data_IF_964221667853
#
_entry.id   IF_964221667853
#
_cell.length_a   1.000
_cell.length_b   1.000
_cell.length_c   1.000
_cell.angle_alpha   90.00
_cell.angle_beta   90.00
_cell.angle_gamma   90.00
#
_symmetry.space_group_name_H-M   'P 1'
#
loop_
_entity.id
_entity.type
_entity.pdbx_description
1 polymer ?
#
# COMPACT_ATOMS: atom_id res chain seq x y z
N UNK A 1 -81.32 19.59 -4.33
CA UNK A 1 -82.68 19.95 -5.28
C UNK A 1 -81.93 20.57 -6.40
N UNK A 2 -81.83 20.12 -7.77
CA UNK A 2 -81.66 20.84 -8.98
C UNK A 2 -80.04 21.63 -9.27
N UNK A 3 -79.22 21.14 -9.95
CA UNK A 3 -79.36 21.07 -11.79
C UNK A 3 -78.37 22.40 -12.13
N UNK A 4 -77.57 22.44 -12.69
CA UNK A 4 -77.66 22.24 -14.18
C UNK A 4 -75.83 22.06 -14.53
N UNK A 5 -75.31 21.00 -15.42
CA UNK A 5 -74.96 21.02 -17.06
C UNK A 5 -73.79 21.59 -16.99
N UNK A 6 -72.79 20.59 -18.06
CA UNK A 6 -71.83 20.85 -18.62
C UNK A 6 -70.39 21.73 -19.09
N UNK A 7 -69.59 21.12 -18.93
CA UNK A 7 -68.86 21.21 -20.52
C UNK A 7 -67.94 19.39 -20.03
N UNK A 8 -68.38 19.45 -21.00
CA UNK A 8 -67.44 17.71 -21.66
C UNK A 8 -66.67 18.14 -22.66
N UNK A 9 -65.07 17.44 -22.68
CA UNK A 9 -64.13 18.12 -23.30
C UNK A 9 -63.46 16.55 -23.78
N UNK A 10 -63.71 15.56 -24.24
CA UNK A 10 -63.24 13.92 -24.51
C UNK A 10 -61.98 14.71 -25.42
N UNK A 11 -60.92 14.57 -24.82
CA UNK A 11 -59.98 14.18 -25.73
C UNK A 11 -58.86 12.96 -26.02
N UNK A 12 -59.00 11.62 -26.71
CA UNK A 12 -58.94 10.09 -27.03
C UNK A 12 -57.50 10.46 -26.18
N UNK A 13 -57.08 9.11 -25.97
CA UNK A 13 -56.42 8.12 -25.65
C UNK A 13 -55.02 8.67 -26.35
N UNK A 14 -53.88 8.30 -25.41
CA UNK A 14 -52.91 7.48 -25.76
C UNK A 14 -52.50 6.13 -24.37
N UNK A 15 -52.70 5.72 -24.36
CA UNK A 15 -52.12 4.37 -23.24
C UNK A 15 -50.75 4.41 -23.47
N UNK A 16 -49.76 4.97 -23.07
CA UNK A 16 -48.32 4.01 -22.61
C UNK A 16 -47.97 3.28 -21.73
N UNK A 17 -48.82 1.79 -21.46
CA UNK A 17 -48.02 1.36 -20.79
C UNK A 17 -46.58 1.30 -21.25
N UNK A 18 -45.87 2.23 -20.61
CA UNK A 18 -44.29 1.94 -20.27
C UNK A 18 -44.53 1.29 -18.83
N UNK A 19 -44.43 -0.04 -18.87
CA UNK A 19 -43.63 -1.00 -17.49
C UNK A 19 -42.48 -0.15 -17.94
N UNK A 20 -41.98 0.53 -16.57
CA UNK A 20 -40.76 0.85 -16.36
C UNK A 20 -40.38 -0.69 -15.32
N UNK A 21 -39.56 -1.03 -16.26
CA UNK A 21 -38.42 -2.42 -15.93
C UNK A 21 -37.41 -2.00 -15.35
N UNK A 22 -37.67 -1.42 -13.26
CA UNK A 22 -36.57 -1.54 -12.94
C UNK A 22 -35.18 -2.69 -13.17
N UNK A 23 -34.53 -2.58 -14.32
CA UNK A 23 -33.60 -3.45 -13.94
C UNK A 23 -32.70 -3.09 -12.97
N UNK A 24 -33.39 -3.82 -11.83
CA UNK A 24 -32.06 -4.20 -10.52
C UNK A 24 -31.12 -4.53 -10.92
N UNK A 25 -29.85 -4.37 -11.79
CA UNK A 25 -28.90 -4.53 -11.70
C UNK A 25 -28.23 -5.81 -10.55
N UNK A 26 -28.48 -6.89 -10.69
CA UNK A 26 -28.36 -7.99 -9.47
C UNK A 26 -27.04 -7.47 -8.86
N UNK A 27 -26.93 -7.24 -7.88
CA UNK A 27 -25.31 -6.57 -7.61
C UNK A 27 -24.49 -7.95 -7.74
N UNK A 28 -23.31 -8.02 -8.36
CA UNK A 28 -22.60 -9.00 -8.46
C UNK A 28 -22.53 -9.87 -7.64
N UNK A 29 -22.40 -11.11 -7.41
CA UNK A 29 -22.30 -11.94 -6.02
C UNK A 29 -21.28 -11.84 -5.40
N UNK A 30 -21.09 -11.20 -4.16
CA UNK A 30 -20.18 -10.68 -3.24
C UNK A 30 -19.43 -12.23 -3.14
N UNK A 31 -17.84 -11.96 -3.20
CA UNK A 31 -16.91 -13.09 -3.34
C UNK A 31 -17.30 -13.34 -2.15
N UNK A 32 -16.66 -15.20 -2.19
CA UNK A 32 -16.50 -15.68 -0.93
C UNK A 32 -15.46 -15.35 -0.07
N UNK A 33 -15.85 -15.10 1.45
CA UNK A 33 -14.79 -14.69 2.45
C UNK A 33 -13.54 -15.26 2.00
N UNK A 34 -12.47 -14.98 1.95
CA UNK A 34 -11.08 -15.55 2.17
C UNK A 34 -10.81 -15.07 3.73
N UNK A 35 -9.95 -16.16 4.16
CA UNK A 35 -9.25 -15.83 5.15
C UNK A 35 -7.54 -16.03 5.52
N UNK A 36 -7.46 -15.21 5.57
CA UNK A 36 -5.60 -15.53 6.06
C UNK A 36 -5.46 -15.82 7.54
N UNK A 37 -4.62 -16.94 8.30
CA UNK A 37 -4.53 -17.46 9.19
C UNK A 37 -3.44 -17.17 9.47
N UNK A 38 -2.98 -16.44 10.44
CA UNK A 38 -1.45 -15.57 10.38
C UNK A 38 -0.83 -16.37 12.15
N UNK A 39 0.22 -17.17 12.16
CA UNK A 39 0.94 -17.77 13.11
C UNK A 39 2.37 -16.89 13.73
N UNK A 40 3.12 -16.66 14.74
CA UNK A 40 4.00 -16.10 15.02
C UNK A 40 4.64 -17.58 16.27
N UNK A 41 5.79 -18.18 15.59
CA UNK A 41 6.36 -19.16 15.67
C UNK A 41 5.41 -20.36 16.57
N UNK A 42 4.28 -20.89 15.89
CA UNK A 42 3.41 -21.45 15.85
C UNK A 42 2.25 -21.21 16.78
N UNK A 43 2.67 -20.50 17.59
CA UNK A 43 1.54 -19.73 18.20
C UNK A 43 0.10 -19.00 17.10
N UNK A 44 -0.77 -19.16 17.15
CA UNK A 44 -1.73 -18.11 16.75
C UNK A 44 -1.48 -17.08 17.21
N UNK A 45 -1.67 -15.88 15.84
CA UNK A 45 -2.19 -14.09 16.11
C UNK A 45 -2.68 -13.75 15.79
N UNK A 46 -3.48 -13.81 14.67
CA UNK A 46 -4.67 -13.08 14.04
C UNK A 46 -5.20 -13.95 12.94
N UNK A 47 -6.19 -13.55 12.32
CA UNK A 47 -7.12 -13.66 10.86
C UNK A 47 -7.69 -12.72 10.41
N UNK A 48 -6.58 -12.70 9.18
CA UNK A 48 -7.05 -11.21 7.91
C UNK A 48 -7.88 -11.71 6.88
N UNK A 49 -8.79 -11.09 6.34
CA UNK A 49 -9.53 -11.20 5.56
C UNK A 49 -9.08 -10.83 3.92
N UNK A 50 -8.91 -11.62 3.94
CA UNK A 50 -8.03 -11.36 2.54
C UNK A 50 -8.82 -11.46 1.07
N UNK A 51 -10.30 -11.27 1.21
CA UNK A 51 -10.84 -11.25 0.42
C UNK A 51 -10.81 -10.50 -0.54
N UNK A 52 -10.77 -10.60 -2.03
CA UNK A 52 -10.20 -9.74 -3.32
C UNK A 52 -8.71 -9.17 -3.01
N UNK A 53 -7.76 -10.00 -2.47
CA UNK A 53 -6.35 -9.82 -2.45
C UNK A 53 -6.04 -10.53 -4.04
N UNK A 54 -4.74 -9.91 -4.06
CA UNK A 54 -4.47 -10.46 -5.42
C UNK A 54 -2.55 -10.61 -4.79
N UNK A 55 -2.22 -11.91 -5.55
CA UNK A 55 -1.08 -12.39 -5.26
C UNK A 55 0.29 -10.94 -4.98
N UNK A 56 0.62 -10.93 -4.98
CA UNK A 56 2.06 -10.34 -5.00
C UNK A 56 1.74 -9.04 -4.91
N UNK A 57 0.54 -8.61 -4.87
CA UNK A 57 -0.24 -6.98 -4.83
C UNK A 57 -0.24 -6.69 -3.29
N UNK A 58 -1.06 -7.43 -2.44
CA UNK A 58 -1.67 -7.27 -1.39
C UNK A 58 -0.70 -7.46 -0.21
N UNK A 59 -0.33 -6.57 0.76
CA UNK A 59 0.74 -7.39 1.55
C UNK A 59 0.38 -7.52 2.83
N UNK A 60 0.98 -7.92 3.93
CA UNK A 60 0.96 -7.69 5.68
C UNK A 60 2.01 -7.02 5.79
N UNK A 61 1.63 -6.52 6.43
CA UNK A 61 2.97 -5.77 7.61
C UNK A 61 3.19 -7.10 8.80
N UNK A 62 4.38 -7.42 9.00
CA UNK A 62 4.96 -8.24 9.35
C UNK A 62 6.39 -7.95 10.05
N UNK A 63 6.51 -7.71 11.37
CA UNK A 63 8.03 -7.05 11.77
C UNK A 63 8.42 -6.38 11.63
N UNK A 64 9.06 -6.00 10.20
CA UNK A 64 9.53 -5.08 9.74
C UNK A 64 9.60 -4.82 8.15
N UNK A 65 8.62 -5.80 8.03
CA UNK A 65 8.76 -6.25 6.25
C UNK A 65 7.46 -5.96 5.66
N UNK A 66 7.47 -5.54 4.54
CA UNK A 66 5.82 -5.89 3.67
C UNK A 66 6.08 -7.31 2.94
N UNK A 67 5.78 -8.11 3.56
CA UNK A 67 5.40 -9.48 3.14
C UNK A 67 4.34 -9.72 1.69
N UNK A 68 4.31 -9.63 0.47
CA UNK A 68 3.71 -9.65 -0.49
C UNK A 68 3.03 -10.79 -0.39
N UNK A 69 2.15 -11.38 -0.34
CA UNK A 69 1.02 -11.97 -0.16
C UNK A 69 0.86 -13.30 -0.79
N UNK A 70 1.20 -14.38 -1.06
CA UNK A 70 1.18 -16.03 -1.92
C UNK A 70 0.79 -16.33 -2.35
N UNK A 71 -1.07 -15.78 -1.94
CA UNK A 71 -1.97 -16.43 -1.89
C UNK A 71 -2.59 -17.84 -0.90
N UNK A 72 -1.69 -17.97 0.19
CA UNK A 72 -1.92 -18.63 1.59
C UNK A 72 -2.86 -18.71 2.33
N UNK A 73 -3.72 -20.02 2.59
CA UNK A 73 -5.06 -19.96 3.81
C UNK A 73 -3.87 -19.50 5.30
N UNK A 74 -2.55 -20.24 5.22
CA UNK A 74 -1.92 -19.81 6.54
C UNK A 74 -0.40 -19.18 6.50
N UNK A 75 -0.45 -18.33 7.12
CA UNK A 75 1.03 -18.28 7.10
C UNK A 75 1.71 -18.50 9.10
N UNK A 76 2.85 -19.11 8.78
CA UNK A 76 3.84 -18.90 10.43
C UNK A 76 5.19 -18.71 10.14
N UNK A 77 4.94 -17.08 10.98
CA UNK A 77 6.28 -16.47 10.48
C UNK A 77 7.06 -16.57 11.83
N UNK A 78 9.19 -15.79 11.31
CA UNK A 78 9.38 -16.10 12.46
C UNK A 78 10.51 -14.24 11.79
N UNK A 79 10.90 -13.85 12.78
CA UNK A 79 11.44 -12.59 12.59
C UNK A 79 12.82 -12.85 13.94
N UNK A 80 14.12 -12.52 13.31
CA UNK A 80 15.20 -12.95 13.98
C UNK A 80 16.08 -11.90 13.84
N UNK A 81 17.22 -11.63 14.94
CA UNK A 81 18.02 -10.84 14.22
C UNK A 81 19.45 -12.05 13.77
N UNK A 82 19.81 -11.95 13.05
CA UNK A 82 20.81 -12.74 12.51
C UNK A 82 22.39 -12.44 13.40
N UNK A 83 22.77 -13.41 14.21
CA UNK A 83 23.70 -13.52 15.48
C UNK A 83 25.18 -13.04 14.91
N UNK A 84 25.37 -13.25 13.76
CA UNK A 84 26.70 -14.05 13.17
C UNK A 84 27.59 -12.25 12.89
N UNK A 85 26.34 -11.10 13.43
CA UNK A 85 27.16 -10.04 12.63
C UNK A 85 27.95 -8.23 13.66
N UNK A 86 27.71 -9.19 15.14
CA UNK A 86 28.17 -8.25 15.99
C UNK A 86 29.08 -8.61 17.09
N UNK A 87 30.26 -8.32 16.59
CA UNK A 87 31.37 -7.47 17.80
C UNK A 87 31.16 -6.58 18.32
N UNK A 88 30.64 -6.26 19.09
CA UNK A 88 29.53 -5.17 19.44
C UNK A 88 28.37 -4.53 20.35
N UNK A 89 28.44 -4.94 21.51
CA UNK A 89 27.24 -4.42 22.15
C UNK A 89 25.52 -4.76 22.03
N UNK A 90 25.05 -5.75 23.02
CA UNK A 90 23.66 -5.71 22.69
C UNK A 90 22.72 -4.17 23.45
N UNK A 91 22.53 -3.45 22.31
CA UNK A 91 21.67 -2.23 22.23
C UNK A 91 20.15 -2.90 21.62
N UNK A 92 19.61 -2.45 22.79
CA UNK A 92 18.09 -3.13 22.44
C UNK A 92 17.44 -1.80 21.72
N UNK A 93 17.73 -1.88 20.42
CA UNK A 93 17.19 -0.98 19.12
C UNK A 93 16.17 -1.82 18.88
N UNK A 94 14.84 -1.62 19.21
CA UNK A 94 13.28 -2.26 18.81
C UNK A 94 13.49 -3.25 17.74
N UNK A 95 13.04 -4.62 18.47
CA UNK A 95 12.86 -5.96 17.79
C UNK A 95 12.52 -5.76 16.48
N UNK A 96 12.90 -5.32 15.54
CA UNK A 96 12.77 -5.36 14.30
C UNK A 96 13.96 -6.53 13.47
N UNK A 97 13.41 -8.07 13.33
CA UNK A 97 14.45 -8.84 12.55
C UNK A 97 15.42 -8.43 11.49
N UNK A 98 16.13 -8.98 11.51
CA UNK A 98 17.53 -8.87 10.44
C UNK A 98 16.42 -9.49 9.06
N UNK A 99 16.26 -10.66 9.24
CA UNK A 99 15.39 -11.48 8.12
C UNK A 99 13.69 -11.58 8.70
N UNK A 100 13.10 -12.22 8.06
CA UNK A 100 11.50 -12.53 7.99
C UNK A 100 11.94 -13.87 7.38
N UNK A 101 11.28 -15.01 8.10
CA UNK A 101 10.77 -16.47 7.55
C UNK A 101 9.40 -16.71 7.24
N UNK A 102 8.81 -16.96 6.59
CA UNK A 102 7.38 -17.33 6.35
C UNK A 102 7.51 -18.96 5.80
N UNK A 103 6.37 -20.01 7.17
CA UNK A 103 6.55 -21.55 6.57
C UNK A 103 7.35 -21.57 6.25
N UNK A 104 8.45 -21.51 7.23
CA UNK A 104 10.12 -22.05 7.42
C UNK A 104 11.21 -21.19 6.08
N UNK A 105 10.79 -20.80 5.08
CA UNK A 105 11.55 -19.81 4.12
C UNK A 105 11.86 -18.41 4.24
N UNK A 106 13.29 -18.57 3.76
CA UNK A 106 13.74 -17.31 4.48
C UNK A 106 13.39 -15.95 2.96
N UNK A 107 12.58 -15.45 3.46
CA UNK A 107 11.39 -14.90 2.31
C UNK A 107 11.66 -13.35 2.26
N UNK A 108 12.39 -12.56 3.37
CA UNK A 108 12.59 -11.35 3.61
C UNK A 108 13.80 -11.05 4.12
N UNK A 109 14.53 -9.71 4.02
CA UNK A 109 15.88 -9.14 4.11
C UNK A 109 16.14 -7.73 4.97
N UNK A 110 16.29 -7.41 5.71
CA UNK A 110 17.27 -6.01 6.16
C UNK A 110 17.93 -5.80 5.57
N UNK A 111 18.40 -4.92 4.47
CA UNK A 111 19.75 -5.26 4.33
C UNK A 111 20.68 -4.02 5.14
N UNK A 112 20.67 -3.02 5.93
CA UNK A 112 21.26 -2.53 6.73
C UNK A 112 21.39 -3.63 8.02
N UNK A 113 21.42 -5.02 7.76
CA UNK A 113 21.88 -5.80 9.53
C UNK A 113 22.47 -7.30 8.39
N UNK A 114 22.24 -7.48 6.84
CA UNK A 114 22.31 -8.55 6.58
C UNK A 114 23.43 -8.45 5.80
N UNK A 115 24.51 -9.02 5.69
CA UNK A 115 25.30 -9.15 4.52
C UNK A 115 24.90 -10.02 3.29
N UNK A 116 24.48 -9.42 2.34
CA UNK A 116 23.32 -10.11 1.35
C UNK A 116 24.32 -11.01 0.22
N UNK A 117 25.53 -11.06 0.43
CA UNK A 117 26.39 -12.09 -0.22
C UNK A 117 26.12 -13.30 0.35
N UNK A 118 26.32 -13.04 1.78
CA UNK A 118 26.16 -14.56 2.66
C UNK A 118 24.88 -15.29 2.54
N UNK A 119 23.60 -14.76 1.90
CA UNK A 119 22.79 -15.16 1.52
C UNK A 119 22.47 -16.39 0.98
N UNK A 120 22.16 -17.38 1.11
CA UNK A 120 22.59 -18.92 0.40
C UNK A 120 21.41 -19.58 -0.63
N UNK A 121 20.36 -18.93 -0.37
CA UNK A 121 19.06 -18.76 -0.80
C UNK A 121 18.26 -17.53 -1.48
N UNK A 122 18.77 -16.85 -2.09
CA UNK A 122 18.22 -15.79 -2.90
C UNK A 122 17.73 -15.61 -3.90
N UNK A 123 17.10 -16.55 -4.18
CA UNK A 123 15.61 -17.09 -4.78
C UNK A 123 14.60 -16.68 -4.26
N UNK A 124 14.61 -17.08 -2.82
CA UNK A 124 13.28 -17.43 -1.85
C UNK A 124 13.03 -15.71 -1.13
N UNK A 125 13.76 -15.08 -1.43
CA UNK A 125 14.16 -13.54 -0.67
C UNK A 125 12.96 -13.10 -1.43
N UNK A 126 11.97 -12.82 -1.07
CA UNK A 126 10.81 -11.40 -1.97
C UNK A 126 10.39 -10.49 -1.55
N UNK A 127 10.98 -9.88 -0.72
CA UNK A 127 10.62 -8.78 -0.01
C UNK A 127 12.00 -8.22 0.76
N UNK A 128 12.62 -6.79 0.75
CA UNK A 128 13.50 -6.00 1.34
C UNK A 128 13.07 -5.04 2.03
N UNK A 129 13.56 -4.56 3.32
CA UNK A 129 13.85 -3.46 3.68
C UNK A 129 14.83 -2.56 4.08
N UNK A 130 14.90 -0.70 3.64
CA UNK A 130 15.97 -0.13 3.61
C UNK A 130 15.62 0.56 4.49
N UNK A 131 16.27 1.20 5.68
CA UNK A 131 16.54 2.51 6.11
C UNK A 131 17.26 3.45 5.67
N UNK A 132 18.72 3.26 5.59
CA UNK A 132 20.07 3.88 4.95
C UNK A 132 20.11 3.27 3.72
N UNK A 133 20.02 4.67 2.94
CA UNK A 133 20.67 3.94 1.36
C UNK A 133 22.12 3.84 1.39
N UNK A 134 22.85 2.75 1.91
CA UNK A 134 24.58 2.90 1.58
C UNK A 134 25.05 2.84 0.28
N UNK A 135 26.18 2.91 -0.05
CA UNK A 135 26.31 2.87 -0.81
C UNK A 135 26.46 1.59 -1.14
N UNK A 136 26.09 0.39 -2.23
CA UNK A 136 25.94 -1.02 -2.50
C UNK A 136 24.79 -1.43 -2.70
N UNK A 137 23.85 -0.51 -2.33
CA UNK A 137 22.31 -0.64 -2.36
C UNK A 137 21.76 -1.45 -3.59
N UNK A 138 22.55 -1.33 -4.82
CA UNK A 138 22.44 -1.77 -6.06
C UNK A 138 22.95 -3.15 -6.13
N UNK A 139 23.61 -3.54 -5.51
CA UNK A 139 24.86 -4.56 -5.74
C UNK A 139 23.93 -5.86 -5.09
N UNK A 140 23.55 -5.02 -3.47
CA UNK A 140 22.32 -5.72 -2.93
C UNK A 140 21.43 -6.65 -3.55
N UNK A 141 20.75 -5.87 -4.21
CA UNK A 141 19.12 -6.00 -4.95
C UNK A 141 19.75 -6.85 -6.23
N UNK A 142 20.15 -6.58 -6.97
CA UNK A 142 20.68 -7.60 -8.25
C UNK A 142 21.01 -8.83 -7.26
N UNK A 143 21.26 -9.05 -6.33
CA UNK A 143 21.18 -10.99 -5.50
C UNK A 143 20.36 -11.38 -5.59
N UNK A 144 18.96 -10.74 -5.62
CA UNK A 144 17.87 -10.99 -5.49
C UNK A 144 16.86 -11.48 -6.46
N UNK A 145 16.93 -12.08 -7.61
CA UNK A 145 16.29 -12.10 -8.97
C UNK A 145 14.65 -12.20 -8.56
N UNK A 146 13.94 -12.80 -7.36
CA UNK A 146 12.77 -12.44 -6.91
C UNK A 146 12.25 -11.93 -6.36
N UNK A 147 12.89 -10.39 -5.94
CA UNK A 147 12.62 -9.34 -5.44
C UNK A 147 10.95 -9.47 -5.69
N UNK A 148 9.93 -9.13 -5.11
CA UNK A 148 8.79 -8.66 -5.42
C UNK A 148 8.15 -7.10 -4.99
N UNK A 149 8.90 -6.63 -3.66
CA UNK A 149 8.79 -5.40 -3.31
C UNK A 149 9.51 -4.91 -2.32
N UNK A 150 9.78 -3.95 -2.20
CA UNK A 150 11.22 -3.06 -1.18
C UNK A 150 10.37 -2.14 -0.45
N UNK A 151 10.43 -1.91 1.18
CA UNK A 151 10.36 -0.67 1.43
C UNK A 151 11.46 -0.07 2.00
N UNK A 152 10.75 1.59 1.87
CA UNK A 152 12.03 2.46 2.18
C UNK A 152 11.56 3.63 3.00
N UNK A 153 12.83 4.13 3.26
CA UNK A 153 12.69 5.32 4.17
C UNK A 153 13.44 6.73 3.14
N UNK A 154 12.84 7.68 3.25
CA UNK A 154 12.92 8.28 2.13
C UNK A 154 12.54 9.89 2.74
N UNK A 155 13.52 11.38 2.42
CA UNK A 155 12.88 12.37 2.68
C UNK A 155 13.95 13.68 1.69
N UNK A 156 13.96 14.74 1.47
CA UNK A 156 14.46 15.56 0.75
C UNK A 156 16.12 15.22 0.09
N UNK A 157 16.73 14.58 1.33
CA UNK A 157 18.18 14.59 1.53
C UNK A 157 18.61 13.31 0.74
N UNK A 158 17.95 11.78 0.53
CA UNK A 158 17.84 10.44 0.02
C UNK A 158 17.60 10.47 -1.14
N UNK A 159 16.12 11.32 -1.37
CA UNK A 159 15.47 10.41 -2.36
C UNK A 159 15.54 10.03 -3.65
N UNK A 160 16.18 11.01 -4.20
CA UNK A 160 16.80 10.77 -5.63
C UNK A 160 17.98 9.91 -5.53
N UNK A 161 18.77 9.76 -4.23
CA UNK A 161 19.70 8.59 -4.48
C UNK A 161 19.11 7.24 -4.29
N UNK A 162 18.36 7.28 -3.34
CA UNK A 162 17.08 5.79 -3.04
C UNK A 162 16.90 5.60 -4.35
N UNK A 163 16.29 6.26 -4.71
CA UNK A 163 15.00 5.95 -6.12
C UNK A 163 15.86 6.11 -7.51
N UNK A 164 17.22 6.22 -7.45
CA UNK A 164 17.93 6.07 -8.53
C UNK A 164 18.77 4.62 -8.86
N UNK A 165 18.67 4.20 -8.07
CA UNK A 165 19.22 2.85 -7.30
C UNK A 165 18.23 1.48 -7.57
N UNK A 166 16.57 2.26 -7.72
CA UNK A 166 15.90 0.51 -7.50
C UNK A 166 14.90 0.64 -8.93
N UNK A 167 14.97 -0.88 -8.96
CA UNK A 167 14.16 -0.39 -10.31
C UNK A 167 13.01 -0.69 -10.80
N UNK A 168 12.32 0.10 -11.08
CA UNK A 168 10.73 0.66 -11.75
C UNK A 168 9.75 -0.88 -11.82
N UNK A 169 10.53 -1.74 -12.18
CA UNK A 169 9.53 -3.29 -11.51
C UNK A 169 9.16 -3.50 -10.40
N UNK A 170 10.38 -3.57 -9.48
CA UNK A 170 9.90 -3.69 -8.27
C UNK A 170 9.06 -2.79 -7.29
N UNK A 171 7.44 -2.94 -6.50
CA UNK A 171 6.69 -2.67 -5.77
C UNK A 171 7.31 -1.72 -4.41
N UNK A 172 6.84 -0.82 -4.56
CA UNK A 172 7.90 0.38 -3.47
C UNK A 172 6.59 0.63 -2.54
N UNK A 173 7.03 0.37 -1.12
CA UNK A 173 6.54 0.84 -0.47
C UNK A 173 7.51 1.59 0.66
N UNK A 174 6.60 3.24 0.39
CA UNK A 174 7.44 4.01 0.80
C UNK A 174 6.94 4.68 2.40
N UNK A 175 7.87 4.93 3.32
CA UNK A 175 7.78 6.10 4.37
C UNK A 175 8.62 6.96 3.94
N UNK A 176 7.72 8.35 3.20
CA UNK A 176 8.69 10.02 3.11
C UNK A 176 8.88 10.97 4.50
N UNK A 177 9.56 10.93 5.42
CA UNK A 177 9.34 11.39 6.31
C UNK A 177 10.35 13.18 6.14
N UNK A 178 9.71 13.69 6.57
CA UNK A 178 9.68 15.59 6.37
C UNK A 178 9.00 16.38 4.63
N UNK A 179 8.06 15.12 4.63
CA UNK A 179 7.57 15.09 2.69
C UNK A 179 6.80 16.75 2.38
N UNK A 180 8.08 16.94 1.43
CA UNK A 180 7.13 18.12 0.71
C UNK A 180 6.90 17.65 -0.80
N UNK A 181 6.09 18.89 -1.51
CA UNK A 181 5.84 18.53 -3.20
C UNK A 181 6.72 18.17 -4.07
N UNK A 182 8.00 18.37 -3.58
CA UNK A 182 9.34 17.85 -4.45
C UNK A 182 9.32 16.53 -4.35
N UNK A 183 9.26 16.12 -2.89
CA UNK A 183 9.01 14.36 -2.76
C UNK A 183 8.54 13.80 -3.65
N UNK A 184 6.80 14.45 -3.64
CA UNK A 184 6.10 13.87 -4.08
C UNK A 184 6.14 13.56 -5.54
N UNK A 185 6.64 14.89 -6.56
CA UNK A 185 7.23 14.46 -7.64
C UNK A 185 8.30 13.66 -8.15
N UNK A 186 8.73 13.82 -7.52
CA UNK A 186 10.36 12.28 -7.78
C UNK A 186 9.15 11.17 -7.50
N UNK A 187 9.03 10.89 -6.57
CA UNK A 187 7.67 9.22 -6.09
C UNK A 187 7.31 9.20 -7.54
N UNK A 188 6.17 10.42 -8.15
CA UNK A 188 5.33 10.04 -8.96
C UNK A 188 5.84 9.71 -10.39
N UNK A 189 6.88 9.36 -10.62
CA UNK A 189 8.00 8.80 -11.66
C UNK A 189 8.03 7.30 -11.37
N UNK A 190 7.83 6.46 -9.93
CA UNK A 190 7.78 5.37 -9.37
C UNK A 190 6.09 5.01 -9.71
N UNK A 191 5.59 3.90 -10.92
CA UNK A 191 4.54 4.13 -10.48
C UNK A 191 3.48 2.67 -10.25
N UNK A 192 4.36 2.23 -9.50
CA UNK A 192 4.79 0.59 -9.13
C UNK A 192 5.11 0.90 -7.19
N UNK A 193 4.74 1.88 -6.80
CA UNK A 193 3.80 2.19 -5.14
C UNK A 193 2.58 1.92 -4.88
N UNK A 194 2.87 0.84 -3.88
CA UNK A 194 1.52 0.42 -3.59
C UNK A 194 0.90 1.19 -2.19
N UNK A 195 2.11 1.49 -1.38
CA UNK A 195 1.78 1.97 -0.17
C UNK A 195 2.64 3.54 0.18
N UNK A 196 2.18 4.13 0.18
CA UNK A 196 2.93 5.96 0.61
C UNK A 196 2.48 6.07 2.17
N UNK A 197 3.31 6.06 2.88
CA UNK A 197 3.33 6.96 4.37
C UNK A 197 4.30 8.42 4.04
N UNK A 198 3.11 9.22 4.06
CA UNK A 198 4.30 10.58 4.23
C UNK A 198 3.83 11.51 5.69
N UNK A 199 4.87 11.71 5.98
CA UNK A 199 4.92 12.40 7.21
C UNK A 199 5.45 14.20 7.44
N UNK A 200 4.17 15.12 7.76
CA UNK A 200 4.81 16.32 8.03
C UNK A 200 4.24 17.32 7.14
N UNK A 201 4.10 18.25 6.99
CA UNK A 201 2.82 19.82 6.91
C UNK A 201 3.76 20.38 5.95
N UNK A 202 4.44 19.93 4.95
CA UNK A 202 4.76 20.96 3.78
C UNK A 202 4.25 20.43 2.37
N UNK A 203 3.18 19.62 2.30
CA UNK A 203 2.74 18.98 0.97
C UNK A 203 1.75 19.85 0.63
N UNK A 204 1.64 20.42 -0.55
CA UNK A 204 0.15 21.06 -0.76
C UNK A 204 -0.84 20.76 -1.79
N UNK A 205 -1.52 21.30 -2.25
CA UNK A 205 -2.38 20.97 -3.60
C UNK A 205 -1.81 20.33 -4.92
N UNK A 206 -0.50 20.86 -4.88
CA UNK A 206 0.56 20.75 -6.37
C UNK A 206 0.93 19.11 -5.73
N UNK A 207 1.26 18.93 -4.57
CA UNK A 207 1.99 17.93 -4.38
C UNK A 207 1.07 16.54 -4.75
N UNK A 208 -0.60 17.51 -4.36
CA UNK A 208 -1.57 15.79 -4.62
C UNK A 208 -1.92 16.10 -5.87
N UNK A 209 -1.38 16.65 -6.76
CA UNK A 209 -1.62 16.48 -8.72
C UNK A 209 -0.56 15.45 -8.82
N UNK A 210 0.57 15.59 -8.19
CA UNK A 210 1.80 14.48 -8.48
C UNK A 210 1.39 13.17 -8.02
N UNK A 211 0.90 13.02 -6.68
CA UNK A 211 0.51 12.01 -6.08
C UNK A 211 -0.65 11.59 -6.82
N UNK A 212 -1.45 11.74 -7.38
CA UNK A 212 -2.63 11.14 -8.74
C UNK A 212 -2.02 10.48 -9.65
N UNK A 213 -0.96 10.25 -10.06
CA UNK A 213 0.16 9.54 -11.41
C UNK A 213 -0.19 8.28 -10.67
N UNK A 214 0.09 7.94 -9.15
CA UNK A 214 0.38 6.55 -8.63
C UNK A 214 -0.87 5.83 -8.49
N UNK A 215 -1.75 5.28 -9.71
CA UNK A 215 -3.10 4.78 -10.11
C UNK A 215 -2.68 3.32 -9.44
N UNK A 216 -1.98 2.52 -8.81
CA UNK A 216 -1.61 1.32 -8.00
C UNK A 216 -1.69 1.30 -6.67
N UNK A 217 -2.00 3.05 -6.30
CA UNK A 217 -1.46 3.07 -5.06
C UNK A 217 -2.74 2.14 -4.01
N UNK A 218 -2.68 1.77 -3.28
CA UNK A 218 -3.44 0.67 -2.36
C UNK A 218 -3.67 1.26 -0.86
N UNK A 219 -2.74 1.90 -0.54
CA UNK A 219 -2.68 2.49 0.99
C UNK A 219 -1.92 3.58 0.71
N UNK A 220 -2.51 4.99 1.14
CA UNK A 220 -1.57 6.03 1.50
C UNK A 220 -2.65 6.44 2.82
N UNK A 221 -1.39 6.59 3.39
CA UNK A 221 -1.37 7.74 4.71
C UNK A 221 -0.80 9.05 4.65
N UNK A 222 -1.24 10.01 4.75
CA UNK A 222 -0.81 11.05 4.98
C UNK A 222 -0.92 11.74 6.52
N UNK A 223 -0.03 12.56 7.50
CA UNK A 223 -0.43 12.72 8.19
C UNK A 223 0.82 14.14 8.60
N UNK A 224 0.40 14.98 9.37
CA UNK A 224 0.58 16.33 9.69
C UNK A 224 0.18 17.44 8.19
N UNK A 225 -0.84 17.65 8.07
CA UNK A 225 -1.88 18.61 7.16
C UNK A 225 -2.37 19.31 8.24
N UNK A 226 -1.54 20.79 7.48
CA UNK A 226 -2.09 22.01 7.64
C UNK A 226 -2.89 22.71 6.32
N UNK A 227 -3.96 22.85 6.72
CA UNK A 227 -4.79 24.38 6.00
C UNK A 227 -4.30 24.64 4.61
N UNK A 228 -3.44 23.44 4.08
CA UNK A 228 -2.65 24.26 2.22
C UNK A 228 -3.38 22.82 1.28
N UNK A 229 -4.23 21.70 1.60
CA UNK A 229 -5.18 20.91 1.44
C UNK A 229 -5.98 21.44 1.72
N UNK A 230 -6.80 21.98 0.41
CA UNK A 230 -8.09 22.50 0.37
C UNK A 230 -9.29 20.99 -0.36
N UNK A 231 -10.52 21.55 -0.78
CA UNK A 231 -11.16 20.81 -1.42
C UNK A 231 -10.82 20.84 -2.92
N UNK A 232 -9.97 21.50 -3.69
CA UNK A 232 -9.46 21.44 -4.81
C UNK A 232 -8.10 20.63 -4.54
N UNK A 233 -7.39 20.58 -4.06
CA UNK A 233 -6.50 19.44 -3.42
C UNK A 233 -7.19 17.97 -3.44
N UNK A 234 -7.90 17.93 -3.06
CA UNK A 234 -8.98 16.69 -2.14
C UNK A 234 -9.45 15.87 -3.68
N UNK A 235 -9.65 16.26 -4.66
CA UNK A 235 -10.75 16.26 -6.06
C UNK A 235 -9.35 15.11 -6.57
N UNK A 236 -8.06 15.05 -6.61
CA UNK A 236 -7.07 14.96 -7.38
C UNK A 236 -6.64 13.35 -6.41
N UNK A 237 -7.41 12.98 -4.98
CA UNK A 237 -7.50 11.67 -4.51
C UNK A 237 -8.45 10.72 -5.09
N UNK A 238 -9.83 11.27 -6.06
CA UNK A 238 -10.78 10.16 -6.59
C UNK A 238 -9.63 9.56 -8.00
N UNK A 239 -8.71 10.24 -8.08
CA UNK A 239 -7.64 9.95 -9.10
C UNK A 239 -7.43 8.13 -9.16
N UNK A 240 -7.01 8.09 -7.69
CA UNK A 240 -6.53 6.84 -7.38
C UNK A 240 -7.52 5.37 -6.77
N UNK A 241 -7.74 4.92 -8.14
CA UNK A 241 -9.19 3.97 -8.75
C UNK A 241 -8.77 2.40 -7.35
N UNK A 242 -7.47 2.42 -7.67
CA UNK A 242 -7.25 1.48 -6.65
C UNK A 242 -6.74 1.32 -5.06
N UNK A 243 -7.59 2.61 -4.69
CA UNK A 243 -7.25 2.78 -3.47
C UNK A 243 -7.78 1.98 -2.21
N UNK A 244 -7.27 1.28 -1.53
CA UNK A 244 -8.35 0.28 0.00
C UNK A 244 -8.55 1.05 0.77
N UNK A 245 -7.34 2.18 1.03
CA UNK A 245 -7.34 2.49 2.58
C UNK A 245 -6.51 3.93 2.36
N UNK A 246 -7.50 4.78 2.91
CA UNK A 246 -6.81 6.45 3.09
C UNK A 246 -7.07 6.77 4.50
N UNK A 247 -5.87 7.01 4.83
CA UNK A 247 -6.12 7.50 6.59
C UNK A 247 -5.23 9.13 6.24
N UNK A 248 -6.09 10.17 6.86
CA UNK A 248 -5.66 12.03 6.51
C UNK A 248 -5.96 11.96 8.00
N UNK A 249 -4.46 12.47 8.82
CA UNK A 249 -4.45 13.02 9.95
C UNK A 249 -4.08 14.69 9.98
N UNK A 250 -5.28 15.43 10.16
CA UNK A 250 -4.53 16.83 10.56
C UNK A 250 -4.35 16.96 12.22
N UNK A 251 -3.02 17.74 12.10
CA UNK A 251 -2.59 18.16 13.68
C UNK A 251 -3.46 19.54 13.69
N UNK A 252 -4.34 19.19 14.77
CA UNK A 252 -5.11 20.09 15.65
C UNK A 252 -3.95 21.13 16.45
N UNK A 253 -3.56 22.42 16.11
CA UNK A 253 -2.92 23.70 16.74
C UNK A 253 -3.64 23.96 17.80
#
# INVERSE_FOLDING_TARGET
MKSMFKQITILCLVALAGSVVFCRKEAAPQPEPRWLRVYHDGEFEDSINVTGWEVNEDVIWIGSFYYPWQGEDSINYDCYRLMSLIDGGVEEIWDRGSVLRVNGKLVGINTNYVDTLEIAEPHDVITATVWDCEECLEVSLKKFPNLVGIWVSVDNSNISKTLDVISQDIRLYVFCFDATDRNLRELSKFLNIRILYLERDRITNCGLRHLAKLKELRWLRISGFCDKINSKGRKYLKALHKLRSLNLYYRTT
#
